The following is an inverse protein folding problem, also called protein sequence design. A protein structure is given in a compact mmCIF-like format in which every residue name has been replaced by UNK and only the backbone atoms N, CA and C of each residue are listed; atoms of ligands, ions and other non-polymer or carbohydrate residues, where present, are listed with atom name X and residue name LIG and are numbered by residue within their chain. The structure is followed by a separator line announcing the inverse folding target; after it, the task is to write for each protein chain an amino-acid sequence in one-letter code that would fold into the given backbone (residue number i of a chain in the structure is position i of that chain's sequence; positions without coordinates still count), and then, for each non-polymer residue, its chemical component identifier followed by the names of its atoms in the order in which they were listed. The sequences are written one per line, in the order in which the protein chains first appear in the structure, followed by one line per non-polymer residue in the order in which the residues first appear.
data_IF_567134853853
#
_entry.id   IF_567134853853
#
_cell.length_a   1.000
_cell.length_b   1.000
_cell.length_c   1.000
_cell.angle_alpha   90.00
_cell.angle_beta   90.00
_cell.angle_gamma   90.00
#
_symmetry.space_group_name_H-M   'P 1'
#
loop_
_entity.id
_entity.type
_entity.pdbx_description
1 polymer ?
#
# COMPACT_ATOMS: atom_id res chain seq x y z
N UNK A 1 12.36 -92.17 34.78
CA UNK A 1 12.04 -91.10 35.65
C UNK A 1 13.06 -90.12 34.87
N UNK A 2 11.88 -88.66 34.44
CA UNK A 2 12.24 -87.50 33.97
C UNK A 2 12.88 -87.04 32.62
N UNK A 3 11.79 -86.92 32.28
CA UNK A 3 12.53 -86.05 30.50
C UNK A 3 12.06 -85.04 30.48
N UNK A 4 12.98 -84.48 30.02
CA UNK A 4 12.98 -82.79 30.11
C UNK A 4 12.29 -81.99 28.77
N UNK A 5 11.28 -81.32 29.06
CA UNK A 5 10.61 -80.74 27.75
C UNK A 5 11.50 -79.38 27.55
N UNK A 6 12.24 -79.12 26.01
CA UNK A 6 12.39 -78.06 25.55
C UNK A 6 11.82 -77.41 24.85
N UNK A 7 11.90 -76.37 25.21
CA UNK A 7 10.70 -75.18 25.18
C UNK A 7 11.34 -74.66 23.74
N UNK A 8 10.03 -74.46 22.70
CA UNK A 8 10.54 -73.83 21.76
C UNK A 8 10.86 -72.04 22.14
N UNK A 9 12.01 -72.11 21.10
CA UNK A 9 12.56 -70.59 21.51
C UNK A 9 11.59 -70.37 20.40
N UNK A 10 10.94 -69.01 20.23
CA UNK A 10 10.75 -67.70 18.97
C UNK A 10 11.58 -66.95 19.05
N UNK A 11 12.75 -67.51 18.34
CA UNK A 11 14.03 -66.39 18.19
C UNK A 11 13.83 -66.15 16.69
N UNK A 12 13.65 -65.83 15.79
CA UNK A 12 13.73 -65.46 14.57
C UNK A 12 15.39 -65.47 13.34
N UNK A 13 16.20 -65.34 14.52
CA UNK A 13 17.73 -65.34 14.09
C UNK A 13 18.16 -66.69 14.63
N UNK A 14 17.52 -67.77 14.88
CA UNK A 14 18.80 -68.90 14.75
C UNK A 14 18.21 -69.98 14.09
N UNK A 15 18.27 -69.41 12.62
CA UNK A 15 18.10 -70.63 11.67
C UNK A 15 18.92 -70.48 10.96
N UNK A 16 20.59 -71.30 11.71
CA UNK A 16 21.21 -72.08 10.85
C UNK A 16 20.56 -73.19 9.30
N UNK A 17 20.11 -72.35 8.39
CA UNK A 17 20.24 -72.41 7.53
C UNK A 17 21.31 -71.86 6.72
N UNK A 18 22.34 -72.24 6.76
CA UNK A 18 23.36 -72.23 4.95
C UNK A 18 22.57 -72.21 4.01
N UNK A 19 22.02 -71.39 3.79
CA UNK A 19 21.67 -70.52 2.13
C UNK A 19 22.48 -71.43 1.14
N UNK A 20 22.54 -72.75 0.63
CA UNK A 20 23.46 -73.25 -0.46
C UNK A 20 23.64 -71.53 -1.54
N UNK A 21 25.08 -71.43 -1.48
CA UNK A 21 25.44 -70.63 -2.68
C UNK A 21 24.45 -70.78 -4.25
N UNK A 22 23.34 -72.11 -4.45
CA UNK A 22 23.25 -72.31 -5.61
C UNK A 22 21.42 -71.54 -5.28
N UNK A 23 20.92 -71.60 -3.85
CA UNK A 23 19.43 -70.99 -3.83
C UNK A 23 19.77 -69.62 -3.85
N UNK A 24 20.92 -68.92 -2.96
CA UNK A 24 21.32 -67.41 -2.97
C UNK A 24 21.18 -67.14 -4.53
N UNK A 25 22.27 -67.97 -5.34
CA UNK A 25 22.22 -67.05 -6.96
C UNK A 25 21.07 -67.62 -8.11
N UNK A 26 19.81 -68.30 -7.42
CA UNK A 26 18.56 -68.76 -8.16
C UNK A 26 17.68 -67.60 -7.57
N UNK A 27 17.71 -67.02 -6.35
CA UNK A 27 16.92 -65.84 -5.99
C UNK A 27 17.54 -64.74 -6.55
N UNK A 28 18.66 -64.68 -6.74
CA UNK A 28 19.54 -63.20 -7.42
C UNK A 28 18.95 -63.48 -9.02
N UNK A 29 18.58 -64.26 -9.67
CA UNK A 29 17.84 -64.38 -10.76
C UNK A 29 16.61 -63.99 -11.31
N UNK A 30 15.86 -63.15 -10.15
CA UNK A 30 15.19 -62.64 -10.31
C UNK A 30 14.78 -61.17 -11.19
N UNK A 31 15.03 -61.39 -12.82
CA UNK A 31 14.92 -60.53 -13.87
C UNK A 31 14.20 -58.78 -13.34
N UNK A 32 14.73 -58.44 -12.67
CA UNK A 32 13.96 -56.77 -12.39
C UNK A 32 12.97 -56.93 -14.01
N UNK A 33 11.31 -56.45 -13.45
CA UNK A 33 10.81 -56.20 -14.85
C UNK A 33 11.40 -54.53 -14.93
N UNK A 34 12.19 -54.69 -15.42
CA UNK A 34 12.92 -52.98 -15.97
C UNK A 34 12.20 -52.05 -16.46
N UNK A 35 11.50 -53.07 -17.45
CA UNK A 35 10.30 -51.77 -18.59
C UNK A 35 9.76 -51.12 -17.40
N UNK A 36 9.16 -52.26 -16.64
CA UNK A 36 7.76 -51.11 -15.32
C UNK A 36 8.53 -49.94 -15.00
N UNK A 37 9.77 -50.34 -14.42
CA UNK A 37 10.11 -49.23 -13.36
C UNK A 37 10.66 -47.80 -14.20
N UNK A 38 11.41 -48.48 -15.29
CA UNK A 38 11.28 -47.77 -16.58
C UNK A 38 10.46 -46.76 -17.11
N UNK A 39 9.93 -47.23 -16.78
CA UNK A 39 8.16 -46.52 -17.43
C UNK A 39 7.28 -45.90 -16.61
N UNK A 40 7.58 -46.10 -15.01
CA UNK A 40 6.97 -45.75 -14.05
C UNK A 40 8.22 -44.04 -13.62
N UNK A 41 9.56 -44.05 -13.82
CA UNK A 41 10.23 -42.99 -13.56
C UNK A 41 9.99 -42.28 -14.69
N UNK A 42 10.26 -42.77 -15.86
CA UNK A 42 9.54 -41.85 -17.24
C UNK A 42 8.32 -40.80 -16.72
N UNK A 43 7.26 -41.82 -15.92
CA UNK A 43 5.79 -40.99 -15.85
C UNK A 43 6.31 -39.60 -14.82
N UNK A 44 6.97 -40.53 -14.06
CA UNK A 44 7.31 -39.37 -12.58
C UNK A 44 8.20 -38.12 -13.08
N UNK A 45 9.27 -37.97 -14.11
CA UNK A 45 10.12 -37.20 -14.47
C UNK A 45 9.50 -36.45 -15.53
N UNK A 46 8.29 -36.84 -16.03
CA UNK A 46 7.39 -36.09 -17.18
C UNK A 46 6.54 -35.15 -16.02
N UNK A 47 6.05 -35.64 -15.27
CA UNK A 47 4.75 -35.21 -13.95
C UNK A 47 5.63 -34.19 -13.40
N UNK A 48 7.05 -34.14 -13.49
CA UNK A 48 7.66 -33.14 -12.49
C UNK A 48 7.90 -31.64 -13.60
N UNK A 49 8.77 -32.24 -14.58
CA UNK A 49 8.46 -31.11 -15.99
C UNK A 49 6.87 -30.19 -16.00
N UNK A 50 5.98 -30.98 -16.26
CA UNK A 50 4.60 -30.04 -16.26
C UNK A 50 4.30 -29.26 -14.29
N UNK A 51 4.93 -29.53 -13.88
CA UNK A 51 4.81 -29.15 -12.23
C UNK A 51 5.71 -27.60 -12.42
N UNK A 52 6.74 -27.77 -13.23
CA UNK A 52 7.77 -27.05 -12.91
C UNK A 52 7.46 -25.84 -14.21
N UNK A 53 7.02 -26.35 -15.40
CA UNK A 53 6.14 -25.37 -16.59
C UNK A 53 5.02 -24.51 -16.22
N UNK A 54 4.29 -25.25 -15.40
CA UNK A 54 3.09 -24.64 -14.75
C UNK A 54 3.17 -23.81 -13.65
N UNK A 55 4.61 -24.07 -13.10
CA UNK A 55 4.94 -23.11 -11.80
C UNK A 55 5.20 -21.96 -12.31
N UNK A 56 6.57 -22.00 -13.40
CA UNK A 56 6.86 -20.30 -14.31
C UNK A 56 5.58 -19.54 -14.63
N UNK A 57 5.16 -20.45 -15.25
CA UNK A 57 4.03 -19.66 -16.39
C UNK A 57 3.16 -18.88 -14.71
N UNK A 58 2.91 -19.42 -13.88
CA UNK A 58 2.61 -19.09 -13.03
C UNK A 58 2.77 -17.33 -12.12
N UNK A 59 3.87 -18.24 -11.71
CA UNK A 59 5.15 -16.90 -11.17
C UNK A 59 4.85 -15.70 -12.29
N UNK A 60 5.48 -15.64 -13.63
CA UNK A 60 5.25 -15.25 -14.62
C UNK A 60 4.00 -14.26 -14.74
N UNK A 61 2.88 -14.66 -14.80
CA UNK A 61 1.27 -14.30 -14.94
C UNK A 61 1.23 -13.31 -13.89
N UNK A 62 1.61 -13.66 -12.52
CA UNK A 62 1.91 -12.99 -11.30
C UNK A 62 2.38 -11.97 -11.32
N UNK A 63 3.32 -11.91 -12.07
CA UNK A 63 4.99 -10.59 -11.75
C UNK A 63 3.59 -9.82 -13.10
N UNK A 64 3.00 -10.00 -13.83
CA UNK A 64 2.21 -8.64 -14.88
C UNK A 64 0.88 -8.33 -13.92
N UNK A 65 0.02 -9.06 -13.06
CA UNK A 65 -0.41 -8.67 -12.36
C UNK A 65 -0.07 -7.67 -11.49
N UNK A 66 0.76 -8.02 -10.38
CA UNK A 66 1.78 -6.64 -9.97
C UNK A 66 2.30 -5.61 -11.01
N UNK A 67 2.65 -5.73 -11.83
CA UNK A 67 3.00 -4.64 -12.55
C UNK A 67 2.09 -3.91 -12.85
N UNK A 68 0.74 -4.78 -13.56
CA UNK A 68 -0.83 -3.79 -13.71
C UNK A 68 -1.05 -3.34 -12.49
N UNK A 69 -1.19 -3.72 -11.11
CA UNK A 69 -1.55 -3.44 -10.33
C UNK A 69 -0.43 -2.06 -9.68
N UNK A 70 0.57 -2.42 -9.96
CA UNK A 70 1.85 -1.00 -9.03
C UNK A 70 0.94 0.45 -10.29
N UNK A 71 1.28 0.12 -11.98
CA UNK A 71 0.39 0.85 -12.83
C UNK A 71 -0.95 1.35 -12.05
N UNK A 72 -1.63 0.46 -11.87
CA UNK A 72 -3.43 1.05 -11.24
C UNK A 72 -2.95 1.98 -10.34
N UNK A 73 -1.82 1.64 -9.24
CA UNK A 73 -1.78 2.33 -8.01
C UNK A 73 -0.97 3.64 -7.98
N UNK A 74 -0.28 4.20 -9.06
CA UNK A 74 0.36 5.09 -9.07
C UNK A 74 -0.64 6.09 -9.82
N UNK A 75 -1.30 5.65 -10.55
CA UNK A 75 -2.73 6.49 -11.49
C UNK A 75 -3.31 7.07 -10.39
N UNK A 76 -3.74 5.59 -9.03
CA UNK A 76 -4.61 6.10 -8.51
C UNK A 76 -3.83 7.18 -7.44
N UNK A 77 -2.89 6.96 -6.95
CA UNK A 77 -2.03 8.68 -6.20
C UNK A 77 -1.89 9.74 -6.85
N UNK A 78 -1.58 9.52 -8.22
CA UNK A 78 -1.99 11.15 -8.98
C UNK A 78 -2.94 11.58 -8.81
N UNK A 79 -4.60 10.84 -8.95
CA UNK A 79 -5.55 11.42 -8.76
C UNK A 79 -6.08 12.00 -7.38
N UNK A 80 -5.23 11.29 -6.45
CA UNK A 80 -5.84 11.59 -5.07
C UNK A 80 -4.86 12.75 -4.87
N UNK A 81 -3.66 13.04 -5.25
CA UNK A 81 -2.84 13.99 -5.17
C UNK A 81 -3.45 15.44 -6.10
N UNK A 82 -4.29 15.18 -7.39
CA UNK A 82 -5.28 16.31 -7.61
C UNK A 82 -6.35 16.33 -6.84
N UNK A 83 -7.01 15.56 -6.64
CA UNK A 83 -8.39 15.38 -5.14
C UNK A 83 -7.80 16.52 -4.01
N UNK A 84 -6.33 16.16 -3.69
CA UNK A 84 -6.19 16.89 -2.89
C UNK A 84 -6.20 18.35 -2.52
N UNK A 85 -5.93 19.16 -4.06
CA UNK A 85 -5.20 20.36 -4.61
C UNK A 85 -6.50 20.83 -4.43
N UNK A 86 -8.06 19.91 -5.12
CA UNK A 86 -8.97 21.05 -4.98
C UNK A 86 -9.69 20.77 -3.66
N UNK A 87 -9.56 20.27 -2.75
CA UNK A 87 -9.81 20.29 -1.49
C UNK A 87 -9.16 21.61 -1.01
N UNK A 88 -7.71 21.69 -0.83
CA UNK A 88 -7.01 23.09 -0.29
C UNK A 88 -7.46 24.52 -1.05
N UNK A 89 -7.75 24.48 -2.54
CA UNK A 89 -8.73 25.24 -3.05
C UNK A 89 -9.93 26.22 -2.83
N UNK A 90 -10.42 24.57 -1.94
CA UNK A 90 -11.74 24.95 -1.81
C UNK A 90 -11.41 25.70 -0.14
N UNK A 91 -10.99 25.12 1.13
CA UNK A 91 -10.53 25.31 1.92
C UNK A 91 -10.40 26.69 2.37
N UNK A 92 -9.28 27.33 1.22
CA UNK A 92 -9.10 28.86 0.74
C UNK A 92 -10.08 29.76 1.08
N UNK A 93 -11.13 29.04 -0.42
CA UNK A 93 -12.36 30.01 -0.56
C UNK A 93 -12.72 30.39 0.07
N UNK A 94 -13.16 29.10 1.32
CA UNK A 94 -14.01 28.92 2.50
C UNK A 94 -13.59 29.94 3.99
N UNK A 95 -12.18 29.65 3.58
CA UNK A 95 -11.82 31.21 4.55
C UNK A 95 -11.94 32.61 3.91
N UNK A 96 -11.42 32.77 2.49
CA UNK A 96 -11.89 33.81 1.86
C UNK A 96 -13.94 34.27 2.23
N UNK A 97 -14.56 33.26 1.87
CA UNK A 97 -15.82 33.91 2.56
C UNK A 97 -15.99 33.95 4.24
N UNK A 98 -15.93 33.01 4.41
CA UNK A 98 -16.25 33.46 5.87
C UNK A 98 -15.34 34.47 6.11
N UNK A 99 -13.92 35.17 6.13
CA UNK A 99 -13.61 36.57 6.04
C UNK A 99 -14.27 37.91 5.61
N UNK A 100 -15.01 37.38 4.36
CA UNK A 100 -15.85 38.57 3.93
C UNK A 100 -16.98 38.53 4.65
N UNK A 101 -18.10 37.55 5.06
CA UNK A 101 -18.78 37.72 5.96
C UNK A 101 -18.83 38.57 6.84
N UNK A 102 -17.68 37.92 7.31
CA UNK A 102 -17.06 38.90 9.10
C UNK A 102 -17.26 40.65 8.57
N UNK A 103 -16.75 40.96 7.10
CA UNK A 103 -16.69 42.18 6.94
C UNK A 103 -18.02 42.76 6.57
N UNK A 104 -19.27 42.06 5.56
CA UNK A 104 -19.97 42.33 5.51
C UNK A 104 -21.33 42.61 6.42
N UNK A 105 -21.02 41.61 8.01
CA UNK A 105 -21.56 41.69 9.13
C UNK A 105 -21.40 43.14 9.32
N UNK A 106 -19.95 43.81 9.54
CA UNK A 106 -19.70 44.83 10.20
C UNK A 106 -20.48 46.48 9.37
N UNK A 107 -20.63 45.73 8.16
CA UNK A 107 -21.21 46.99 7.14
C UNK A 107 -22.53 46.87 7.23
N UNK A 108 -22.82 45.84 7.77
CA UNK A 108 -24.72 45.64 7.87
C UNK A 108 -25.04 46.12 9.28
N UNK A 109 -24.22 46.28 10.10
CA UNK A 109 -24.06 46.56 11.33
C UNK A 109 -24.01 48.34 11.48
N UNK A 110 -23.28 48.84 10.58
CA UNK A 110 -22.75 50.38 10.07
C UNK A 110 -24.10 51.07 9.51
N UNK A 111 -24.79 50.26 9.02
CA UNK A 111 -26.00 50.65 7.77
C UNK A 111 -27.40 50.71 8.91
N UNK A 112 -27.13 49.42 10.03
CA UNK A 112 -28.37 49.94 10.57
C UNK A 112 -27.92 50.89 12.09
N UNK A 113 -27.04 51.34 12.20
CA UNK A 113 -26.41 52.20 13.15
C UNK A 113 -27.26 53.80 12.06
N UNK A 114 -26.56 53.65 10.86
CA UNK A 114 -27.21 55.08 10.25
C UNK A 114 -28.51 55.01 10.17
N UNK A 115 -29.33 54.03 9.80
CA UNK A 115 -30.37 54.56 9.57
C UNK A 115 -31.54 54.47 11.16
N UNK A 116 -31.10 53.74 12.40
CA UNK A 116 -31.20 54.56 13.57
C UNK A 116 -30.99 55.91 13.98
N UNK A 117 -29.68 56.17 13.72
CA UNK A 117 -29.65 57.95 13.76
C UNK A 117 -30.36 58.87 13.08
N UNK A 118 -30.90 58.47 11.82
CA UNK A 118 -32.07 59.30 11.00
C UNK A 118 -33.21 59.04 11.57
N UNK A 119 -33.74 58.23 11.93
CA UNK A 119 -34.66 57.86 12.81
C UNK A 119 -35.05 58.75 13.54
N UNK A 120 -34.11 58.46 14.89
CA UNK A 120 -33.88 59.39 15.67
C UNK A 120 -33.94 60.80 15.51
N UNK A 121 -33.10 60.90 14.68
CA UNK A 121 -33.11 62.57 14.51
C UNK A 121 -34.49 63.25 13.94
N UNK A 122 -34.93 62.53 13.27
CA UNK A 122 -36.42 62.71 12.84
C UNK A 122 -37.80 62.50 13.52
N UNK A 123 -37.19 61.68 14.40
CA UNK A 123 -38.26 61.17 15.23
C UNK A 123 -38.41 62.62 16.49
N UNK A 124 -37.87 63.09 16.63
CA UNK A 124 -36.95 64.24 17.78
C UNK A 124 -37.09 63.98 19.08
N UNK A 125 -36.18 62.61 19.72
CA UNK A 125 -35.89 62.35 20.95
C UNK A 125 -34.56 63.07 20.82
N UNK A 126 -34.15 63.47 21.80
CA UNK A 126 -32.82 63.80 22.32
C UNK A 126 -32.74 63.45 23.56
N UNK A 127 -32.31 62.05 23.31
CA UNK A 127 -30.86 61.00 24.26
C UNK A 127 -29.27 61.37 23.93
N UNK A 128 -28.57 61.57 24.72
CA UNK A 128 -27.25 61.42 25.10
C UNK A 128 -26.75 60.00 24.47
N UNK A 129 -25.93 60.04 23.90
CA UNK A 129 -25.01 59.19 23.05
C UNK A 129 -23.46 59.06 24.27
N UNK A 130 -23.01 57.62 24.64
CA UNK A 130 -21.70 57.58 24.80
C UNK A 130 -20.91 56.98 23.08
N UNK A 131 -19.66 57.59 23.20
CA UNK A 131 -18.56 57.65 22.34
C UNK A 131 -18.14 56.17 22.68
N UNK A 132 -17.94 55.80 21.19
CA UNK A 132 -17.07 54.00 21.21
C UNK A 132 -16.23 54.33 20.09
N UNK A 133 -14.48 54.61 20.47
CA UNK A 133 -13.47 54.68 20.05
C UNK A 133 -13.25 53.36 18.83
N UNK A 134 -12.75 54.27 17.50
CA UNK A 134 -12.17 52.95 16.59
C UNK A 134 -10.87 52.81 16.91
N UNK A 135 -10.43 51.71 17.09
CA UNK A 135 -9.10 51.05 17.01
C UNK A 135 -9.08 50.38 15.61
N UNK A 136 -7.78 50.83 15.20
CA UNK A 136 -6.84 49.81 13.70
C UNK A 136 -6.67 48.90 13.83
N UNK A 137 -6.30 47.92 12.95
CA UNK A 137 -5.45 46.40 12.93
C UNK A 137 -4.42 46.44 12.30
N UNK A 138 -3.43 46.34 12.53
CA UNK A 138 -2.03 45.73 12.28
C UNK A 138 -1.72 44.43 12.84
N UNK A 139 -1.31 43.28 12.48
CA UNK A 139 0.05 42.36 12.13
C UNK A 139 -0.30 41.82 11.38
N UNK A 140 0.89 41.29 10.11
CA UNK A 140 0.89 40.22 9.48
C UNK A 140 2.06 39.15 10.30
N UNK A 141 1.64 37.90 10.22
CA UNK A 141 2.36 36.85 10.19
C UNK A 141 2.38 35.98 8.79
N UNK A 142 3.09 36.06 7.95
CA UNK A 142 4.49 35.00 7.20
C UNK A 142 3.89 33.58 7.50
N UNK A 143 3.69 33.06 6.23
CA UNK A 143 3.90 31.89 5.91
C UNK A 143 5.08 31.48 5.85
N UNK A 144 5.31 30.36 6.37
CA UNK A 144 5.82 29.07 6.46
C UNK A 144 6.33 27.84 5.34
N UNK A 145 6.70 28.19 4.39
CA UNK A 145 6.20 27.07 3.13
C UNK A 145 7.30 26.01 3.40
N UNK A 146 6.49 24.64 4.01
CA UNK A 146 7.54 23.67 3.55
C UNK A 146 7.61 22.83 2.57
N UNK A 147 9.14 23.75 2.10
CA UNK A 147 9.90 23.19 1.15
C UNK A 147 10.66 21.54 1.62
N UNK A 148 10.17 20.18 1.58
CA UNK A 148 10.71 19.08 2.08
C UNK A 148 10.33 18.19 1.09
N UNK A 149 9.74 18.24 -0.18
CA UNK A 149 9.16 16.94 -0.69
C UNK A 149 9.75 17.10 -1.92
N UNK A 150 11.03 18.43 -2.47
CA UNK A 150 11.53 18.39 -3.84
C UNK A 150 13.21 17.19 -3.57
N UNK A 151 13.62 17.58 -2.18
CA UNK A 151 14.63 17.17 -1.90
C UNK A 151 14.75 15.44 -1.52
N UNK A 152 13.38 14.95 -1.42
CA UNK A 152 13.26 13.62 -0.96
C UNK A 152 13.79 12.39 -3.18
N UNK A 153 12.55 13.55 -3.64
CA UNK A 153 12.54 12.76 -4.74
C UNK A 153 14.38 12.23 -5.94
N UNK A 154 15.31 13.19 -5.47
CA UNK A 154 16.58 12.83 -5.56
C UNK A 154 16.94 11.89 -5.57
N UNK A 155 16.32 10.86 -4.24
CA UNK A 155 17.14 10.03 -3.30
C UNK A 155 17.02 8.51 -4.05
N UNK A 156 16.26 8.03 -5.09
CA UNK A 156 15.79 6.69 -5.71
C UNK A 156 16.59 6.74 -7.25
N UNK A 157 17.60 7.85 -7.67
CA UNK A 157 18.23 7.49 -8.80
C UNK A 157 19.90 6.97 -8.12
N UNK A 158 19.87 6.68 -6.79
CA UNK A 158 21.21 6.31 -6.35
C UNK A 158 21.28 4.49 -6.21
N UNK A 159 20.00 3.82 -6.47
CA UNK A 159 20.13 2.61 -6.36
C UNK A 159 21.10 1.92 -7.05
N UNK A 160 21.27 2.72 -8.53
CA UNK A 160 21.84 1.76 -9.75
C UNK A 160 23.27 1.42 -9.78
N UNK A 161 24.02 2.12 -8.40
CA UNK A 161 25.35 2.31 -8.59
C UNK A 161 26.09 1.98 -7.16
N UNK A 162 25.61 0.83 -6.61
CA UNK A 162 26.09 0.52 -5.45
C UNK A 162 26.67 -0.62 -5.76
N UNK A 163 28.10 -0.41 -5.37
CA UNK A 163 29.26 -1.61 -5.21
C UNK A 163 29.25 -3.04 -4.30
N UNK A 164 27.67 -3.21 -3.97
CA UNK A 164 27.31 -4.76 -3.50
C UNK A 164 26.78 -5.52 -4.82
N UNK A 165 26.25 -4.79 -5.89
CA UNK A 165 26.33 -5.44 -7.19
C UNK A 165 26.78 -5.83 -7.84
N UNK A 166 28.17 -5.37 -7.86
CA UNK A 166 29.10 -5.63 -8.73
C UNK A 166 30.29 -6.88 -8.08
N UNK A 167 30.06 -7.26 -6.65
CA UNK A 167 30.54 -8.10 -6.18
C UNK A 167 30.01 -9.76 -6.21
N UNK A 168 28.95 -9.71 -6.59
CA UNK A 168 28.18 -11.20 -6.89
C UNK A 168 28.34 -11.86 -8.36
N UNK A 169 29.40 -12.04 -8.96
CA UNK A 169 29.79 -11.93 -10.25
C UNK A 169 31.11 -13.16 -10.79
N UNK A 170 32.01 -13.56 -9.71
CA UNK A 170 33.18 -13.61 -9.76
C UNK A 170 33.45 -15.39 -9.77
N UNK A 171 33.02 -16.07 -8.67
CA UNK A 171 33.47 -17.38 -8.14
C UNK A 171 32.29 -18.58 -7.95
N UNK A 172 32.34 -18.91 -8.76
CA UNK A 172 31.49 -20.42 -8.93
C UNK A 172 31.46 -21.24 -10.23
N UNK A 173 33.03 -20.97 -10.60
CA UNK A 173 33.59 -22.32 -12.06
C UNK A 173 34.52 -22.91 -11.77
N UNK A 174 34.57 -23.93 -10.44
CA UNK A 174 35.07 -24.96 -10.80
C UNK A 174 34.79 -26.19 -9.52
N UNK A 175 33.77 -27.36 -10.26
CA UNK A 175 33.73 -28.53 -10.23
C UNK A 175 32.91 -29.28 -10.85
N UNK A 176 33.32 -29.42 -11.89
CA UNK A 176 32.51 -30.33 -12.87
C UNK A 176 32.68 -31.83 -12.43
N UNK A 177 31.39 -32.07 -12.13
CA UNK A 177 30.58 -33.46 -11.86
C UNK A 177 29.21 -33.72 -12.72
N UNK A 178 29.35 -34.25 -14.19
CA UNK A 178 28.45 -34.75 -14.88
C UNK A 178 27.17 -35.34 -14.34
N UNK A 179 26.35 -35.33 -13.98
CA UNK A 179 25.15 -36.45 -14.10
C UNK A 179 24.23 -35.19 -14.09
N UNK A 180 23.12 -35.85 -15.05
CA UNK A 180 21.63 -35.76 -15.34
C UNK A 180 21.09 -34.97 -14.29
N UNK A 181 21.24 -33.42 -14.61
CA UNK A 181 19.92 -32.75 -13.71
C UNK A 181 19.60 -31.45 -14.30
N UNK A 182 20.52 -31.35 -15.39
CA UNK A 182 20.33 -29.67 -16.08
C UNK A 182 18.96 -29.20 -16.40
N UNK A 183 17.88 -29.44 -16.21
CA UNK A 183 16.73 -28.94 -16.49
C UNK A 183 16.41 -28.35 -15.13
N UNK A 184 16.45 -29.31 -13.80
CA UNK A 184 16.11 -28.45 -13.03
C UNK A 184 16.97 -27.28 -11.74
N UNK A 185 17.70 -27.44 -12.05
CA UNK A 185 18.69 -25.88 -11.66
C UNK A 185 18.17 -24.83 -12.78
N UNK A 186 17.86 -25.36 -13.82
CA UNK A 186 17.33 -23.49 -14.69
C UNK A 186 16.02 -23.34 -14.06
N UNK A 187 15.33 -24.49 -14.38
CA UNK A 187 14.25 -23.88 -13.72
C UNK A 187 13.94 -23.33 -12.36
N UNK A 188 14.80 -24.13 -11.10
CA UNK A 188 15.27 -23.13 -9.54
C UNK A 188 15.41 -22.11 -10.32
N UNK A 189 16.47 -21.85 -10.58
CA UNK A 189 17.12 -20.34 -10.86
C UNK A 189 16.22 -19.18 -11.19
N UNK A 190 14.99 -19.74 -12.45
CA UNK A 190 14.34 -18.71 -13.24
C UNK A 190 13.32 -19.01 -12.15
N UNK A 191 12.68 -19.60 -11.38
CA UNK A 191 11.57 -19.31 -10.54
C UNK A 191 11.99 -18.49 -9.16
N UNK A 192 13.43 -18.89 -8.81
CA UNK A 192 13.96 -17.68 -7.51
C UNK A 192 13.98 -16.35 -8.11
N UNK A 193 14.48 -16.09 -9.20
CA UNK A 193 14.49 -14.81 -9.61
C UNK A 193 13.21 -14.28 -10.23
N UNK A 194 12.32 -14.88 -10.48
CA UNK A 194 10.95 -14.34 -10.76
C UNK A 194 9.91 -14.23 -9.63
N UNK A 195 10.66 -14.67 -8.38
CA UNK A 195 10.14 -14.53 -7.29
C UNK A 195 10.58 -13.45 -6.01
N UNK A 196 11.82 -13.11 -6.67
CA UNK A 196 12.58 -12.12 -5.72
C UNK A 196 12.18 -10.95 -6.27
N UNK A 197 11.63 -10.86 -8.05
CA UNK A 197 10.74 -9.86 -8.45
C UNK A 197 9.65 -9.68 -7.89
N UNK A 198 9.22 -10.56 -8.17
CA UNK A 198 7.53 -10.38 -7.28
C UNK A 198 7.54 -9.97 -5.72
N UNK A 199 8.33 -9.90 -4.63
CA UNK A 199 9.01 -9.77 -3.56
C UNK A 199 9.30 -8.04 -3.17
N UNK A 200 9.94 -7.51 -4.68
CA UNK A 200 10.33 -6.63 -4.88
C UNK A 200 9.05 -5.48 -5.29
N UNK A 201 8.17 -6.18 -5.92
CA UNK A 201 7.12 -5.31 -7.02
C UNK A 201 5.88 -5.77 -5.56
N UNK A 202 5.90 -6.49 -4.77
CA UNK A 202 4.66 -6.71 -3.86
C UNK A 202 5.36 -5.29 -2.36
N UNK A 203 6.66 -5.60 -2.21
CA UNK A 203 7.27 -4.54 -1.48
C UNK A 203 7.09 -2.73 -1.43
N UNK A 204 7.04 -2.47 -3.02
CA UNK A 204 6.51 -1.54 -3.58
C UNK A 204 5.17 -0.91 -3.74
N UNK A 205 4.56 -2.03 -4.13
CA UNK A 205 3.26 -2.34 -3.94
C UNK A 205 2.61 -1.74 -2.58
N UNK A 206 3.11 -2.24 -1.38
CA UNK A 206 3.13 -2.26 0.08
C UNK A 206 3.29 -0.60 0.46
N UNK A 207 4.06 -0.06 0.09
CA UNK A 207 4.87 1.62 -0.01
C UNK A 207 3.55 2.61 -0.27
N UNK A 208 3.32 2.10 -1.69
CA UNK A 208 1.98 3.26 -2.33
C UNK A 208 0.78 2.79 -1.60
N UNK A 209 0.51 1.55 -1.70
CA UNK A 209 -0.88 1.29 -0.57
C UNK A 209 -1.05 2.22 0.72
N UNK A 210 0.55 2.17 1.62
CA UNK A 210 0.44 2.79 2.83
C UNK A 210 0.65 4.46 2.15
N UNK A 211 1.02 5.22 1.66
CA UNK A 211 1.07 6.48 1.35
C UNK A 211 -0.07 6.62 0.44
N UNK A 212 -1.06 6.25 -0.03
CA UNK A 212 -2.32 6.17 -0.70
C UNK A 212 -3.53 6.01 0.89
N UNK A 213 -3.14 5.41 1.65
CA UNK A 213 -3.95 5.07 3.15
C UNK A 213 -3.84 6.97 3.90
N UNK A 214 -2.53 7.23 3.92
CA UNK A 214 -2.00 8.32 4.92
C UNK A 214 -2.97 9.28 3.81
N UNK A 215 -2.57 9.68 2.43
CA UNK A 215 -3.28 10.66 2.28
C UNK A 215 -4.40 10.75 2.00
N UNK A 216 -5.61 9.22 2.31
CA UNK A 216 -6.68 9.34 1.90
C UNK A 216 -6.89 9.88 3.61
N UNK A 217 -6.26 9.58 4.30
CA UNK A 217 -6.38 10.19 6.09
C UNK A 217 -6.90 11.65 5.81
N UNK A 218 -5.55 11.91 5.21
CA UNK A 218 -5.29 13.42 5.68
C UNK A 218 -6.09 14.12 4.70
N UNK A 219 -6.83 13.55 4.01
CA UNK A 219 -7.98 14.38 2.93
C UNK A 219 -9.17 14.35 3.95
N UNK A 220 -9.58 13.03 4.66
CA UNK A 220 -10.60 13.01 5.57
C UNK A 220 -10.48 14.04 6.04
N UNK A 221 -9.35 14.07 7.28
CA UNK A 221 -9.06 15.68 7.71
C UNK A 221 -9.16 16.89 7.32
N UNK A 222 -9.17 16.97 6.08
CA UNK A 222 -9.66 18.40 5.33
C UNK A 222 -10.84 18.39 4.96
N UNK A 223 -11.51 17.38 4.46
CA UNK A 223 -12.79 17.34 4.24
C UNK A 223 -13.71 18.03 5.81
N UNK A 224 -13.26 17.52 6.80
CA UNK A 224 -13.90 17.64 8.20
C UNK A 224 -13.63 19.05 8.27
N UNK A 225 -12.57 19.66 8.00
CA UNK A 225 -12.13 21.21 8.54
C UNK A 225 -13.33 21.65 7.27
N UNK A 226 -13.12 21.52 5.61
CA UNK A 226 -14.24 22.39 4.92
C UNK A 226 -15.61 22.18 5.21
N UNK A 227 -16.28 20.72 5.73
CA UNK A 227 -17.21 20.75 6.45
C UNK A 227 -17.66 22.06 7.67
N UNK A 228 -16.85 21.57 8.13
CA UNK A 228 -16.90 22.85 9.34
C UNK A 228 -17.23 24.77 8.93
N UNK A 229 -16.01 24.85 8.13
CA UNK A 229 -15.61 26.07 7.36
C UNK A 229 -17.45 26.70 6.64
N UNK A 230 -17.64 25.27 5.43
CA UNK A 230 -19.02 25.67 5.25
C UNK A 230 -20.46 26.18 5.93
N UNK A 231 -20.18 24.90 7.13
CA UNK A 231 -21.73 25.48 7.75
C UNK A 231 -21.56 26.60 8.26
N UNK A 232 -20.70 26.75 8.75
CA UNK A 232 -20.06 28.51 9.47
C UNK A 232 -20.09 29.67 8.55
N UNK A 233 -20.05 29.42 6.82
CA UNK A 233 -20.45 30.49 6.36
C UNK A 233 -21.79 30.24 5.77
N UNK A 234 -22.45 29.64 6.41
CA UNK A 234 -23.93 28.91 5.75
C UNK A 234 -24.74 29.88 6.69
N UNK A 235 -24.53 29.57 7.92
CA UNK A 235 -25.34 29.90 9.02
C UNK A 235 -24.94 31.57 9.05
N UNK A 236 -23.72 32.15 8.88
CA UNK A 236 -23.48 33.61 8.60
C UNK A 236 -24.37 34.17 7.60
N UNK A 237 -24.40 33.51 6.03
CA UNK A 237 -25.14 33.81 5.04
C UNK A 237 -26.44 33.92 5.33
N UNK A 238 -27.00 33.10 6.30
CA UNK A 238 -28.40 32.87 6.68
C UNK A 238 -28.98 34.37 7.65
N UNK A 239 -28.09 34.56 8.41
CA UNK A 239 -28.30 35.49 9.28
C UNK A 239 -28.05 37.09 8.56
N UNK A 240 -27.33 36.95 7.81
CA UNK A 240 -26.85 38.14 7.15
C UNK A 240 -27.85 38.91 6.11
N UNK A 241 -28.75 37.65 5.18
CA UNK A 241 -29.68 37.72 4.85
C UNK A 241 -30.90 38.06 5.41
N UNK A 242 -31.27 37.75 6.62
CA UNK A 242 -32.46 37.95 7.20
C UNK A 242 -32.06 39.93 8.02
N UNK A 243 -30.84 40.04 8.17
CA UNK A 243 -30.47 41.02 8.72
C UNK A 243 -30.98 42.21 7.14
N UNK A 244 -30.35 41.90 5.99
CA UNK A 244 -30.44 42.60 5.22
C UNK A 244 -31.89 42.78 4.48
N UNK A 245 -33.13 41.70 4.83
CA UNK A 245 -34.04 41.93 4.42
C UNK A 245 -34.98 42.65 6.02
N UNK A 246 -34.53 42.48 6.44
CA UNK A 246 -35.26 43.53 7.98
C UNK A 246 -34.65 44.49 7.52
N UNK A 247 -33.55 45.56 7.06
CA UNK A 247 -32.81 46.62 6.64
C UNK A 247 -33.59 47.41 5.54
N UNK A 248 -34.23 46.41 4.33
CA UNK A 248 -35.37 46.95 3.16
C UNK A 248 -36.60 46.85 3.35
N UNK A 249 -37.00 46.15 4.13
CA UNK A 249 -38.42 46.24 4.05
C UNK A 249 -39.48 47.52 5.22
N UNK A 250 -38.56 48.30 5.79
CA UNK A 250 -38.92 49.19 6.18
C UNK A 250 -38.35 50.98 5.30
#
# INVERSE_FOLDING_TARGET
MSGHQYIKSTNPFDDDYDVDDETFLKNSRWQPNQNKFDAQVQSFQERKRQIEENTIRSTEQSLNILRDSEQIGIATAEELMRQREKLEKTDKQLDDINNTLRFSQKHINGIKSVFSSLKNYMSGRNDKSPTTSSSTPSTVKESVSNTNLQEKLQTYDRFNEHPSTRLRGSDYNALQTQSYSSGSKDFSAKLDANLQEMCSNISRLKGLASELGEEIDSQNDLIENITNKTEQADLSIQKQNKDMTRILRK
#
